data_IF_334682208517
#
_entry.id   IF_334682208517
#
_cell.length_a   1.000
_cell.length_b   1.000
_cell.length_c   1.000
_cell.angle_alpha   90.00
_cell.angle_beta   90.00
_cell.angle_gamma   90.00
#
_symmetry.space_group_name_H-M   'P 1'
#
loop_
_entity.id
_entity.type
_entity.pdbx_description
1 polymer ?
#
# COMPACT_ATOMS: atom_id res chain seq x y z
N UNK A 1 12.57 6.10 3.52
CA UNK A 1 12.13 5.97 2.35
C UNK A 1 10.61 5.94 2.18
N UNK A 2 10.18 5.03 2.86
CA UNK A 2 8.61 4.70 2.74
C UNK A 2 7.82 5.26 3.14
N UNK A 3 8.09 5.90 4.77
CA UNK A 3 7.29 6.56 5.07
C UNK A 3 6.93 8.28 4.57
N UNK A 4 8.44 8.55 3.51
CA UNK A 4 8.13 9.60 3.23
C UNK A 4 7.29 9.48 1.70
N UNK A 5 7.07 8.49 0.94
CA UNK A 5 6.31 8.52 0.09
C UNK A 5 4.85 8.76 0.13
N UNK A 6 4.80 7.60 1.48
CA UNK A 6 3.36 7.78 2.05
C UNK A 6 2.52 9.02 2.22
N UNK A 7 3.46 9.55 3.02
CA UNK A 7 3.14 11.19 3.57
C UNK A 7 2.70 11.81 2.38
N UNK A 8 4.14 12.21 1.39
CA UNK A 8 4.02 13.27 0.23
C UNK A 8 2.40 12.19 -0.74
N UNK A 9 2.27 11.10 -1.07
CA UNK A 9 0.95 10.89 -1.38
C UNK A 9 -0.29 11.22 -0.84
N UNK A 10 -0.24 11.39 0.58
CA UNK A 10 -1.61 11.87 1.73
C UNK A 10 -1.72 13.04 1.06
N UNK A 11 -1.08 14.06 1.45
CA UNK A 11 -0.81 15.11 0.81
C UNK A 11 -1.68 15.20 -0.46
N UNK A 12 -0.44 14.98 -1.59
CA UNK A 12 -1.58 15.29 -2.54
C UNK A 12 -2.58 14.84 -3.20
N UNK A 13 -3.21 14.07 -2.66
CA UNK A 13 -4.25 13.26 -2.76
C UNK A 13 -5.25 13.65 -2.27
N UNK A 14 -4.87 15.02 -0.51
CA UNK A 14 -5.75 15.43 0.34
C UNK A 14 -6.24 14.19 0.89
N UNK A 15 -5.53 12.86 1.28
CA UNK A 15 -5.82 12.23 2.05
C UNK A 15 -6.11 12.11 3.87
N UNK A 16 -6.88 11.70 4.29
CA UNK A 16 -7.21 11.52 5.97
C UNK A 16 -6.13 10.87 6.26
N UNK A 17 -5.67 11.30 7.84
CA UNK A 17 -4.63 10.81 8.36
C UNK A 17 -4.79 9.11 8.76
N UNK A 18 -6.31 8.96 9.00
CA UNK A 18 -6.62 6.77 9.34
C UNK A 18 -6.19 6.32 7.72
N UNK A 19 -5.74 6.85 6.62
CA UNK A 19 -5.85 5.78 5.35
C UNK A 19 -3.65 5.91 6.29
N UNK A 20 -2.90 6.93 6.27
CA UNK A 20 -1.37 6.62 6.31
C UNK A 20 -1.35 6.13 7.75
N UNK A 21 -2.30 5.89 8.75
CA UNK A 21 -2.37 5.30 10.15
C UNK A 21 -1.93 3.13 9.29
N UNK A 22 -3.31 3.29 8.99
CA UNK A 22 -3.70 2.00 8.09
C UNK A 22 -2.69 1.14 7.10
N UNK A 23 -2.49 2.73 6.07
CA UNK A 23 -0.97 1.50 5.48
C UNK A 23 0.25 1.45 6.00
N UNK A 24 0.81 2.32 7.21
CA UNK A 24 1.68 1.84 7.98
C UNK A 24 1.93 0.70 8.58
N UNK A 25 0.36 0.20 9.21
CA UNK A 25 0.10 -0.71 10.03
C UNK A 25 0.06 -2.09 9.12
N UNK A 26 -0.63 -1.82 7.82
CA UNK A 26 -0.47 -3.09 6.64
C UNK A 26 0.99 -3.27 6.42
N UNK A 27 2.00 -2.28 6.28
CA UNK A 27 3.21 -2.73 5.63
C UNK A 27 4.02 -2.96 7.06
N UNK A 28 3.69 -2.69 8.12
CA UNK A 28 4.97 -2.81 9.71
C UNK A 28 4.32 -4.78 9.83
N UNK A 29 3.30 -4.62 9.73
CA UNK A 29 2.49 -6.71 9.89
C UNK A 29 3.12 -7.07 8.83
N UNK A 30 3.22 -7.19 7.62
CA UNK A 30 3.55 -7.64 6.82
C UNK A 30 5.18 -7.92 6.46
N UNK A 31 5.98 -6.94 7.02
CA UNK A 31 7.38 -6.64 6.86
C UNK A 31 8.01 -7.35 8.07
N UNK A 32 7.02 -7.69 9.34
CA UNK A 32 7.33 -8.69 10.60
C UNK A 32 6.92 -9.94 9.93
N UNK A 33 6.48 -10.36 8.98
CA UNK A 33 6.04 -11.84 8.60
C UNK A 33 6.61 -12.20 7.50
N UNK A 34 7.47 -11.26 6.37
CA UNK A 34 8.15 -11.67 5.25
C UNK A 34 9.34 -10.81 5.26
N UNK A 35 10.46 -11.32 5.24
CA UNK A 35 11.84 -10.76 4.81
C UNK A 35 11.41 -10.73 3.26
N UNK A 36 11.64 -9.24 2.99
CA UNK A 36 11.39 -8.50 1.57
C UNK A 36 12.57 -7.99 1.20
N UNK A 37 12.85 -7.70 -0.67
CA UNK A 37 14.17 -6.79 -0.26
C UNK A 37 13.65 -5.44 -1.58
N UNK A 38 14.70 -4.63 -1.13
CA UNK A 38 14.21 -2.78 -1.45
C UNK A 38 13.18 -2.74 -2.49
N UNK A 39 13.86 -3.23 -3.83
CA UNK A 39 12.85 -3.29 -5.40
C UNK A 39 11.35 -3.33 -4.54
N UNK A 40 10.72 -4.96 -3.48
CA UNK A 40 9.79 -5.30 -3.95
C UNK A 40 8.93 -4.26 -2.33
N UNK A 41 9.80 -3.61 -1.39
CA UNK A 41 9.45 -3.00 -0.61
C UNK A 41 8.39 -1.42 -1.12
N UNK A 42 9.39 -1.28 -2.06
CA UNK A 42 8.27 0.04 -2.79
C UNK A 42 6.87 -0.34 -3.50
N UNK A 43 6.94 -1.65 -3.93
CA UNK A 43 5.65 -2.62 -4.20
C UNK A 43 5.08 -3.06 -3.59
N UNK A 44 5.30 -3.23 -2.04
CA UNK A 44 4.34 -3.37 -1.13
C UNK A 44 3.81 -2.02 -0.34
N UNK A 45 4.83 -1.55 -0.80
CA UNK A 45 4.60 0.41 0.00
C UNK A 45 3.34 0.55 -0.97
N UNK A 46 3.32 0.83 -1.84
CA UNK A 46 2.14 1.65 -2.74
C UNK A 46 1.06 0.78 -2.92
N UNK A 47 1.11 -0.54 -2.58
CA UNK A 47 -0.23 -1.16 -2.73
C UNK A 47 -0.61 -1.60 -1.00
N UNK A 48 -0.01 -1.35 -0.30
CA UNK A 48 -0.42 -1.10 0.92
C UNK A 48 -1.63 -0.12 1.20
N UNK A 49 -0.90 1.58 0.52
CA UNK A 49 -1.44 1.95 0.26
C UNK A 49 -2.43 2.52 -0.47
N UNK A 50 -2.52 1.39 -1.73
CA UNK A 50 -3.81 1.31 -2.15
C UNK A 50 -4.99 0.55 -1.61
N UNK A 51 -4.93 0.03 -1.37
CA UNK A 51 -5.61 -0.90 -0.02
C UNK A 51 -6.30 0.04 1.15
N UNK A 52 -5.09 0.73 2.08
CA UNK A 52 -5.72 1.63 3.06
C UNK A 52 -6.70 2.31 2.50
N UNK A 53 -6.24 3.15 0.83
CA UNK A 53 -7.24 4.01 0.37
C UNK A 53 -8.85 3.59 -0.01
N UNK A 54 -8.73 2.55 -0.90
CA UNK A 54 -10.00 1.59 -0.64
C UNK A 54 -11.07 1.26 0.34
N UNK A 55 -10.30 1.31 1.42
CA UNK A 55 -11.06 0.64 2.93
C UNK A 55 -11.55 2.27 3.56
N UNK A 56 -10.94 3.21 3.62
CA UNK A 56 -11.32 4.41 4.56
C UNK A 56 -11.75 5.43 3.68
N UNK A 57 -11.18 5.77 2.76
CA UNK A 57 -11.39 6.83 1.92
C UNK A 57 -12.67 6.74 0.42
N UNK A 58 -13.27 5.59 0.03
CA UNK A 58 -13.70 5.14 -0.90
C UNK A 58 -12.98 5.87 -2.17
N UNK A 59 -11.58 5.84 -2.15
CA UNK A 59 -11.18 6.99 -3.56
C UNK A 59 -10.95 6.16 -4.54
N UNK A 60 -11.65 6.49 -6.00
CA UNK A 60 -10.81 5.79 -7.01
C UNK A 60 -9.85 5.83 -7.45
N UNK A 61 -8.75 5.47 -6.14
CA UNK A 61 -7.19 5.62 -7.13
C UNK A 61 -7.36 4.31 -8.21
N UNK A 62 -6.08 4.64 -9.27
CA UNK A 62 -6.47 4.17 -10.60
C UNK A 62 -4.92 3.10 -10.08
N UNK A 63 -4.99 1.94 -10.85
CA UNK A 63 -3.67 1.30 -10.93
C UNK A 63 -2.77 1.98 -11.55
N UNK A 64 -2.62 2.92 -12.18
CA UNK A 64 -2.07 3.66 -13.17
C UNK A 64 -1.31 4.54 -12.57
N UNK A 65 -2.00 5.47 -11.30
CA UNK A 65 -1.08 6.00 -10.13
C UNK A 65 0.00 5.41 -9.70
N UNK A 66 -0.19 4.10 -9.13
CA UNK A 66 -0.23 3.36 -8.14
C UNK A 66 1.33 3.11 -8.97
N UNK A 67 1.10 2.34 -10.45
CA UNK A 67 2.50 2.12 -11.20
C UNK A 67 3.43 3.33 -11.32
N UNK A 68 2.83 4.39 -11.69
CA UNK A 68 3.55 6.04 -11.55
C UNK A 68 4.02 6.27 -10.34
N UNK A 69 4.12 5.98 -9.01
CA UNK A 69 4.54 5.84 -7.81
C UNK A 69 5.03 5.07 -7.56
N UNK A 70 5.86 4.12 -8.15
CA UNK A 70 6.38 3.01 -8.16
C UNK A 70 7.54 3.06 -9.32
N UNK A 71 7.77 4.33 -10.21
CA UNK A 71 8.43 4.17 -11.24
C UNK A 71 8.22 4.10 -12.48
N UNK A 72 6.88 3.44 -12.99
CA UNK A 72 6.57 2.43 -13.90
C UNK A 72 6.71 0.61 -14.12
N UNK A 73 7.78 0.59 -13.03
CA UNK A 73 8.45 -0.35 -13.21
C UNK A 73 7.36 -1.99 -13.13
N UNK A 74 6.10 -1.73 -12.84
CA UNK A 74 5.09 -2.81 -12.29
C UNK A 74 4.29 -3.41 -13.02
N UNK A 75 4.18 -4.18 -13.66
CA UNK A 75 2.62 -4.64 -14.04
C UNK A 75 1.48 -4.34 -13.50
N UNK A 76 0.61 -4.04 -14.60
CA UNK A 76 -1.07 -4.34 -13.26
C UNK A 76 -1.16 -5.58 -12.72
N UNK A 77 -0.76 -6.62 -13.49
CA UNK A 77 -0.88 -8.25 -12.37
C UNK A 77 0.29 -7.92 -11.33
N UNK A 78 1.44 -8.03 -11.59
CA UNK A 78 2.30 -7.56 -10.01
C UNK A 78 1.82 -6.69 -9.10
N UNK A 79 0.79 -5.83 -9.48
CA UNK A 79 0.04 -5.02 -8.35
C UNK A 79 -1.05 -5.90 -7.59
N UNK A 80 -1.93 -6.65 -8.80
CA UNK A 80 -2.97 -7.61 -8.10
C UNK A 80 -2.15 -8.92 -7.03
N UNK A 81 -1.23 -9.28 -7.60
CA UNK A 81 -0.59 -10.44 -7.32
C UNK A 81 -0.01 -9.80 -5.56
N UNK A 82 0.28 -8.52 -5.47
CA UNK A 82 0.92 -8.32 -3.98
C UNK A 82 -0.15 -7.94 -3.75
N UNK A 83 -1.39 -7.19 -4.01
CA UNK A 83 -2.42 -7.35 -2.71
C UNK A 83 -3.08 -8.48 -2.62
N UNK A 84 -3.41 -9.51 -3.52
CA UNK A 84 -3.72 -10.57 -2.84
C UNK A 84 -2.87 -11.22 -1.47
N UNK A 85 -1.32 -11.23 -2.15
CA UNK A 85 -0.03 -11.31 -1.24
C UNK A 85 -0.39 -10.91 0.34
N UNK A 86 -0.12 -9.81 -0.02
CA UNK A 86 -0.67 -8.57 1.52
C UNK A 86 -2.14 -9.36 2.19
N UNK A 87 -3.12 -8.98 1.26
CA UNK A 87 -4.25 -9.74 2.23
C UNK A 87 -4.98 -10.81 2.91
N UNK A 88 -4.04 -11.78 1.86
CA UNK A 88 -4.05 -13.52 2.47
C UNK A 88 -3.12 -13.38 3.44
N UNK A 89 -1.79 -12.82 3.29
CA UNK A 89 -1.01 -12.75 5.02
C UNK A 89 -1.63 -12.13 6.42
N UNK A 90 -2.21 -10.80 6.28
CA UNK A 90 -3.17 -10.32 6.75
C UNK A 90 -4.18 -10.73 7.19
N UNK A 91 -4.38 -11.98 6.62
CA UNK A 91 -6.05 -13.11 6.81
C UNK A 91 -6.70 -11.90 6.69
N UNK A 92 -7.11 -11.03 5.70
CA UNK A 92 -8.10 -9.85 5.63
C UNK A 92 -8.58 -9.09 6.74
N UNK A 93 -7.56 -9.47 8.33
CA UNK A 93 -7.60 -8.63 9.13
C UNK A 93 -7.31 -6.80 9.21
N UNK A 94 -7.65 -6.41 8.64
CA UNK A 94 -7.28 -4.99 8.42
C UNK A 94 -7.47 -4.30 9.49
N UNK A 95 -8.33 -4.27 10.22
CA UNK A 95 -8.88 -3.66 11.95
C UNK A 95 -8.09 -4.47 12.63
N UNK A 96 -7.61 -3.94 13.96
CA UNK A 96 -7.25 -4.38 14.93
C UNK A 96 -8.45 -4.19 15.82
N UNK A 97 -9.29 -5.10 16.89
CA UNK A 97 -10.37 -4.97 17.39
C UNK A 97 -10.46 -3.27 18.04
#
# INVERSE_FOLDING_TARGET
>A
VVIWLIVEYQIKLSWCQDVLFLAVQIIDRYLSLTPIEEIDLILLTCTALFIASKCKERSQVNLSLINRIAGNSYSRSDIKNMEIAILKKLDFTMEKP
#
